data_IF_413843773800
#
_entry.id   IF_413843773800
#
_cell.length_a   1.000
_cell.length_b   1.000
_cell.length_c   1.000
_cell.angle_alpha   90.00
_cell.angle_beta   90.00
_cell.angle_gamma   90.00
#
_symmetry.space_group_name_H-M   'P 1'
#
loop_
_entity.id
_entity.type
_entity.pdbx_description
1 polymer ?
#
# COMPACT_ATOMS: atom_id res chain seq x y z
N UNK A 1 -0.41 48.29 -7.50
CA UNK A 1 -1.37 48.07 -7.21
C UNK A 1 -1.13 46.27 -7.32
N UNK A 2 -0.63 45.84 -6.51
CA UNK A 2 -0.61 44.47 -6.84
C UNK A 2 -1.71 43.45 -6.67
N UNK A 3 -2.14 42.52 -7.26
CA UNK A 3 -3.15 41.80 -7.23
C UNK A 3 -2.44 40.80 -6.35
N UNK A 4 -2.91 40.24 -5.29
CA UNK A 4 -2.52 39.20 -4.68
C UNK A 4 -3.94 38.00 -4.71
N UNK A 5 -3.41 36.81 -5.65
CA UNK A 5 -4.82 35.84 -5.85
C UNK A 5 -4.00 35.14 -4.78
N UNK A 6 -4.87 35.23 -3.57
CA UNK A 6 -5.18 34.29 -2.54
C UNK A 6 -6.07 33.04 -3.35
N UNK A 7 -5.01 32.27 -3.39
CA UNK A 7 -5.45 30.53 -3.73
C UNK A 7 -6.47 30.23 -3.19
N UNK A 8 -7.58 29.55 -4.12
CA UNK A 8 -8.82 29.17 -3.66
C UNK A 8 -8.49 27.71 -3.15
N UNK A 9 -8.78 27.34 -1.80
CA UNK A 9 -8.55 26.43 -1.18
C UNK A 9 -9.49 25.47 -2.00
N UNK A 10 -10.00 24.59 -3.11
CA UNK A 10 -11.22 24.12 -3.31
C UNK A 10 -11.55 23.05 -2.33
N UNK A 11 -12.44 23.29 -1.59
CA UNK A 11 -12.43 21.95 -0.45
C UNK A 11 -13.13 20.72 -0.91
N UNK A 12 -11.87 19.87 -0.36
CA UNK A 12 -12.54 18.52 -0.86
C UNK A 12 -13.60 17.77 0.49
N UNK A 13 -14.11 17.13 0.35
CA UNK A 13 -15.04 16.53 1.21
C UNK A 13 -13.67 15.81 2.38
N UNK A 14 -13.40 16.49 3.21
CA UNK A 14 -11.94 15.49 4.12
C UNK A 14 -12.51 14.42 4.49
N UNK A 15 -12.63 13.50 3.77
CA UNK A 15 -13.19 12.02 4.22
C UNK A 15 -12.20 11.22 4.74
N UNK A 16 -12.24 10.51 5.89
CA UNK A 16 -10.91 9.42 6.41
C UNK A 16 -10.57 8.67 5.25
N UNK A 17 -9.33 8.66 5.14
CA UNK A 17 -8.53 8.16 4.42
C UNK A 17 -9.40 5.77 4.45
N UNK A 18 -8.93 5.29 3.67
CA UNK A 18 -9.45 4.47 3.96
C UNK A 18 -8.90 3.46 4.27
N UNK A 19 -8.86 2.36 5.02
CA UNK A 19 -8.25 1.27 5.44
C UNK A 19 -8.23 0.13 4.64
N UNK A 20 -8.63 0.27 3.17
CA UNK A 20 -8.68 -1.03 2.71
C UNK A 20 -9.83 -0.92 1.16
N UNK A 21 -10.13 -1.97 0.58
CA UNK A 21 -11.22 -2.06 -0.50
C UNK A 21 -12.27 -3.39 -0.22
N UNK A 22 -12.98 -3.06 -0.57
CA UNK A 22 -14.24 -4.00 -0.40
C UNK A 22 -14.30 -4.60 0.65
N UNK A 23 -13.96 -6.30 1.11
CA UNK A 23 -14.01 -6.87 2.48
C UNK A 23 -13.01 -7.01 2.81
N UNK A 24 -11.85 -6.42 2.09
CA UNK A 24 -10.68 -6.72 2.70
C UNK A 24 -9.87 -5.09 3.48
N UNK A 25 -9.27 -5.10 4.51
CA UNK A 25 -8.73 -4.12 5.23
C UNK A 25 -7.55 -4.53 6.27
N UNK A 26 -6.30 -3.29 6.09
CA UNK A 26 -5.54 -3.80 6.75
C UNK A 26 -5.49 -3.87 8.51
N UNK A 27 -4.62 -4.34 8.90
CA UNK A 27 -5.15 -5.37 10.29
C UNK A 27 -6.16 -6.52 10.11
N UNK A 28 -6.65 -7.30 9.37
CA UNK A 28 -6.84 -8.38 9.08
C UNK A 28 -5.87 -9.53 9.41
N UNK A 29 -6.24 -10.90 10.04
CA UNK A 29 -5.36 -12.36 10.13
C UNK A 29 -5.36 -12.87 8.37
N UNK A 30 -3.59 -13.65 7.93
CA UNK A 30 -4.04 -14.81 7.10
C UNK A 30 -6.00 -14.87 6.87
N UNK A 31 -6.09 -15.83 8.04
CA UNK A 31 -7.35 -16.35 7.89
C UNK A 31 -8.08 -16.00 7.26
N UNK A 32 -8.73 -14.45 8.20
CA UNK A 32 -9.75 -13.47 8.13
C UNK A 32 -9.95 -12.68 6.60
N UNK A 33 -8.28 -12.32 5.84
CA UNK A 33 -8.45 -12.32 4.42
C UNK A 33 -8.87 -13.16 3.45
N UNK A 34 -8.04 -14.75 3.75
CA UNK A 34 -8.76 -15.94 2.43
C UNK A 34 -10.25 -16.14 2.79
N UNK A 35 -11.05 -15.67 3.65
CA UNK A 35 -12.46 -15.78 3.75
C UNK A 35 -12.58 -14.65 3.26
N UNK A 36 -12.59 -13.24 3.42
CA UNK A 36 -13.02 -12.43 2.82
C UNK A 36 -13.43 -12.81 0.98
N UNK A 37 -11.79 -12.27 0.53
CA UNK A 37 -11.65 -13.12 -0.66
C UNK A 37 -12.41 -14.05 -1.72
N UNK A 38 -12.80 -15.11 -0.95
CA UNK A 38 -13.14 -16.32 -1.56
C UNK A 38 -15.20 -15.64 -1.70
N UNK A 39 -15.35 -14.87 -0.97
CA UNK A 39 -16.89 -14.23 -1.33
C UNK A 39 -17.06 -12.93 -1.75
N UNK A 40 -16.11 -12.32 -2.31
CA UNK A 40 -15.66 -11.08 -2.49
C UNK A 40 -15.63 -11.25 -3.91
N UNK A 41 -16.91 -10.57 -5.22
CA UNK A 41 -16.79 -10.72 -6.31
C UNK A 41 -15.48 -10.10 -7.33
N UNK A 42 -14.90 -8.73 -6.44
CA UNK A 42 -13.92 -8.65 -7.15
C UNK A 42 -12.57 -9.01 -7.28
N UNK A 43 -12.38 -10.03 -6.64
CA UNK A 43 -10.97 -10.77 -6.70
C UNK A 43 -11.79 -12.17 -6.77
N UNK A 44 -10.45 -13.14 -7.84
CA UNK A 44 -10.73 -14.20 -8.53
C UNK A 44 -9.94 -15.05 -7.37
N UNK A 45 -10.05 -15.35 -6.09
CA UNK A 45 -9.39 -15.84 -5.45
C UNK A 45 -9.44 -17.24 -5.21
N UNK A 46 -8.12 -18.29 -5.66
CA UNK A 46 -8.51 -19.89 -5.75
C UNK A 46 -8.07 -20.84 -4.95
N UNK A 47 -7.97 -20.00 -3.61
CA UNK A 47 -7.80 -20.85 -2.02
C UNK A 47 -5.99 -20.47 -2.13
N UNK A 48 -5.29 -21.96 -1.12
CA UNK A 48 -4.29 -21.96 -1.20
C UNK A 48 -3.40 -21.48 -1.96
N UNK A 49 -3.11 -21.40 -3.53
CA UNK A 49 -2.90 -21.18 -4.65
C UNK A 49 -2.30 -20.20 -4.90
N UNK A 50 -2.98 -18.92 -3.75
CA UNK A 50 -2.61 -18.06 -4.20
C UNK A 50 -1.87 -17.46 -3.06
N UNK A 51 -1.55 -18.20 -2.44
CA UNK A 51 -0.42 -18.19 -1.09
C UNK A 51 0.93 -18.43 -1.45
N UNK A 52 1.81 -17.51 -0.96
CA UNK A 52 3.24 -17.66 -1.00
C UNK A 52 4.15 -17.26 0.47
N UNK A 53 4.80 -18.18 0.99
CA UNK A 53 5.58 -17.40 1.59
C UNK A 53 6.83 -17.08 1.32
N UNK A 54 6.88 -15.63 2.01
CA UNK A 54 8.47 -15.07 1.63
C UNK A 54 9.57 -15.59 2.38
N UNK A 55 10.55 -14.81 1.63
CA UNK A 55 11.79 -14.96 2.50
C UNK A 55 12.12 -13.92 3.64
N UNK A 56 11.82 -14.25 5.08
CA UNK A 56 11.75 -13.78 6.31
C UNK A 56 11.18 -14.63 7.53
N UNK A 57 11.19 -13.67 8.56
CA UNK A 57 10.16 -14.88 9.45
C UNK A 57 9.03 -13.92 9.17
N UNK A 58 8.05 -15.45 9.32
CA UNK A 58 6.90 -14.80 9.50
C UNK A 58 6.02 -13.62 8.46
N UNK A 59 6.16 -14.06 6.87
CA UNK A 59 5.96 -13.44 6.07
C UNK A 59 5.13 -14.05 4.98
N UNK A 60 3.74 -13.72 4.60
CA UNK A 60 3.33 -14.14 3.32
C UNK A 60 2.87 -13.25 2.85
N UNK A 61 2.24 -13.51 1.16
CA UNK A 61 2.08 -13.00 0.17
C UNK A 61 0.60 -13.25 -0.36
N UNK A 62 -0.25 -13.04 -0.43
CA UNK A 62 -1.45 -13.46 -1.17
C UNK A 62 -1.76 -12.51 -3.03
N UNK A 63 -1.32 -13.81 -3.95
CA UNK A 63 -1.65 -12.62 -4.92
C UNK A 63 -2.55 -13.26 -6.22
N UNK A 64 -3.81 -12.54 -5.91
CA UNK A 64 -4.96 -12.83 -6.50
C UNK A 64 -5.27 -11.80 -7.93
N UNK A 65 -5.77 -12.21 -9.12
CA UNK A 65 -6.27 -12.17 -10.33
C UNK A 65 -7.60 -11.07 -9.52
N UNK A 66 -6.98 -9.80 -10.34
CA UNK A 66 -8.43 -8.75 -10.22
C UNK A 66 -9.69 -8.94 -11.00
N UNK A 67 -11.31 -8.35 -11.14
CA UNK A 67 -12.11 -8.64 -11.96
C UNK A 67 -12.35 -7.18 -12.02
N UNK A 68 -12.81 -6.87 -13.66
CA UNK A 68 -13.21 -5.71 -13.94
C UNK A 68 -12.22 -4.63 -13.92
N UNK A 69 -12.09 -3.60 -13.17
CA UNK A 69 -10.88 -2.77 -12.87
C UNK A 69 -10.06 -3.17 -11.92
N UNK A 70 -9.66 -4.32 -11.65
CA UNK A 70 -8.19 -4.84 -11.29
C UNK A 70 -7.22 -5.76 -12.34
N UNK A 71 -6.34 -5.46 -12.52
CA UNK A 71 -5.46 -6.65 -13.06
C UNK A 71 -4.54 -7.79 -12.05
N UNK A 72 -4.35 -6.95 -10.52
CA UNK A 72 -3.45 -7.79 -9.58
C UNK A 72 -3.84 -7.24 -8.30
N UNK A 73 -4.08 -8.23 -7.24
CA UNK A 73 -4.24 -7.35 -6.32
C UNK A 73 -3.04 -8.22 -5.41
N UNK A 74 -2.54 -7.65 -4.53
CA UNK A 74 -1.97 -8.34 -3.62
C UNK A 74 -1.92 -7.93 -2.35
N UNK A 75 -1.78 -8.76 -1.19
CA UNK A 75 -1.72 -8.64 0.45
C UNK A 75 -0.87 -9.35 0.73
N UNK A 76 0.21 -8.68 1.36
CA UNK A 76 1.32 -8.48 2.73
C UNK A 76 1.11 -8.88 3.66
N UNK A 77 1.31 -9.81 4.45
CA UNK A 77 1.37 -9.99 5.99
C UNK A 77 2.72 -9.98 6.30
N UNK A 78 2.70 -9.38 7.48
CA UNK A 78 4.01 -9.59 8.87
C UNK A 78 3.23 -10.40 9.97
N UNK A 79 3.74 -11.07 10.43
CA UNK A 79 3.63 -11.65 12.23
C UNK A 79 2.18 -12.38 11.57
N UNK A 80 1.44 -12.60 10.46
CA UNK A 80 -0.09 -13.35 10.34
C UNK A 80 -0.71 -11.58 10.05
N UNK A 81 -0.55 -10.80 10.38
CA UNK A 81 -1.28 -8.80 9.89
C UNK A 81 -1.27 -8.29 8.72
N UNK A 82 -2.51 -7.95 7.77
CA UNK A 82 -2.53 -7.58 6.92
C UNK A 82 -1.89 -6.47 6.81
N UNK A 83 -0.48 -5.43 6.34
CA UNK A 83 0.08 -4.54 7.09
C UNK A 83 0.25 -3.83 5.16
N UNK A 84 0.13 -4.68 4.16
CA UNK A 84 -0.01 -3.77 2.41
C UNK A 84 -1.03 -4.35 2.04
N UNK A 85 -1.51 -3.68 1.44
CA UNK A 85 -2.61 -4.22 -0.23
C UNK A 85 -2.64 -2.96 -1.04
N UNK A 86 -1.78 -3.88 -2.53
CA UNK A 86 -1.69 -3.27 -3.54
C UNK A 86 -2.81 -3.32 -4.16
N UNK A 87 -3.25 -2.85 -4.99
CA UNK A 87 -4.60 -3.27 -6.23
C UNK A 87 -3.99 -2.52 -7.42
N UNK A 88 -3.39 -3.50 -8.01
CA UNK A 88 -3.44 -2.90 -9.53
C UNK A 88 -4.41 -2.21 -10.38
N UNK A 89 -4.50 -1.70 -10.96
CA UNK A 89 -5.63 -1.43 -11.56
C UNK A 89 -5.49 -1.61 -12.90
N UNK A 90 -6.70 -1.85 -13.56
CA UNK A 90 -6.64 -2.23 -14.74
C UNK A 90 -6.79 -0.72 -15.74
N UNK A 91 -5.36 -1.02 -16.98
CA UNK A 91 -5.11 0.28 -17.24
C UNK A 91 -6.00 0.20 -18.94
N UNK A 92 -6.67 -1.19 -19.29
CA UNK A 92 -7.60 -0.75 -20.50
C UNK A 92 -9.00 0.32 -20.25
N UNK A 93 -9.40 0.08 -18.45
CA UNK A 93 -10.77 0.26 -18.38
C UNK A 93 -10.31 1.91 -17.43
N UNK A 94 -9.12 1.94 -17.02
CA UNK A 94 -9.18 3.15 -15.90
C UNK A 94 -7.59 3.95 -16.19
N UNK A 95 -7.29 5.26 -16.21
CA UNK A 95 -6.50 6.39 -16.29
C UNK A 95 -6.21 6.53 -15.52
N UNK A 96 -4.65 7.45 -15.15
CA UNK A 96 -4.18 7.81 -14.16
C UNK A 96 -4.48 8.64 -13.64
N UNK A 97 -5.13 10.25 -14.48
CA UNK A 97 -5.49 11.69 -14.65
C UNK A 97 -6.89 10.85 -13.60
N UNK A 98 -7.86 10.35 -14.60
CA UNK A 98 -9.17 10.06 -13.74
C UNK A 98 -9.57 9.81 -12.62
N UNK A 99 -8.16 8.87 -11.88
CA UNK A 99 -8.23 8.17 -10.60
C UNK A 99 -7.73 9.07 -9.71
N UNK A 100 -6.93 9.87 -10.09
CA UNK A 100 -6.28 10.86 -8.96
C UNK A 100 -7.20 12.15 -9.18
N UNK A 101 -7.79 12.59 -9.87
CA UNK A 101 -8.96 13.58 -9.76
C UNK A 101 -9.87 12.96 -9.04
N UNK A 102 -10.48 11.64 -8.96
CA UNK A 102 -10.99 11.34 -8.00
C UNK A 102 -11.33 11.03 -6.76
N UNK A 103 -9.71 11.03 -6.65
CA UNK A 103 -8.94 10.56 -5.15
C UNK A 103 -8.53 11.92 -4.23
N UNK A 104 -8.52 13.36 -5.19
CA UNK A 104 -8.24 14.63 -4.60
C UNK A 104 -9.92 15.27 -4.89
N UNK A 105 -10.69 15.10 -5.34
CA UNK A 105 -11.97 15.20 -4.93
C UNK A 105 -12.74 14.47 -3.45
N UNK A 106 -12.31 13.44 -2.89
CA UNK A 106 -12.81 12.65 -2.40
C UNK A 106 -12.22 12.86 -0.98
N UNK A 107 -10.67 12.95 -1.14
CA UNK A 107 -9.69 13.18 0.40
C UNK A 107 -9.04 14.79 0.20
N UNK A 108 -9.04 15.48 -0.57
CA UNK A 108 -8.12 16.91 -0.95
C UNK A 108 -6.64 15.95 -1.56
N UNK A 109 -6.03 17.36 -1.67
CA UNK A 109 -4.95 17.42 -2.05
C UNK A 109 -3.41 16.12 -1.51
N UNK A 110 -2.60 15.93 -1.96
CA UNK A 110 -2.09 14.81 -1.65
C UNK A 110 -0.82 15.32 -0.20
N UNK A 111 -1.06 14.53 0.81
CA UNK A 111 0.09 15.33 1.38
C UNK A 111 1.82 15.24 0.72
N UNK A 112 2.13 14.46 -0.47
CA UNK A 112 2.77 14.42 -1.08
C UNK A 112 2.95 13.99 -2.19
N UNK A 113 3.83 14.63 -3.23
CA UNK A 113 3.57 14.10 -4.63
C UNK A 113 5.28 14.28 -5.05
N UNK A 114 5.00 13.47 -5.92
CA UNK A 114 6.51 12.97 -6.88
C UNK A 114 6.24 12.02 -7.93
N UNK A 115 7.10 12.26 -9.16
CA UNK A 115 7.00 11.60 -10.10
C UNK A 115 6.98 10.25 -10.02
N UNK A 116 6.86 9.50 -8.93
CA UNK A 116 6.48 8.17 -8.60
C UNK A 116 5.24 7.83 -8.02
N UNK A 117 4.73 9.00 -7.81
CA UNK A 117 3.63 8.65 -6.74
C UNK A 117 2.74 10.07 -6.06
N UNK A 118 1.49 9.64 -5.64
CA UNK A 118 0.67 10.78 -4.66
C UNK A 118 0.33 10.02 -3.61
N UNK A 119 0.65 10.79 -2.56
CA UNK A 119 0.19 9.99 -1.27
C UNK A 119 -0.55 11.40 -0.21
N UNK A 120 -1.56 10.63 0.50
CA UNK A 120 -2.12 10.99 1.44
C UNK A 120 -2.12 10.25 2.58
N UNK A 121 -1.76 10.58 4.45
CA UNK A 121 -0.88 10.11 5.15
C UNK A 121 -2.06 11.01 6.00
N UNK A 122 -2.27 10.03 7.24
CA UNK A 122 -3.35 10.26 8.71
C UNK A 122 -2.58 9.64 9.29
N UNK A 123 -1.33 9.23 9.74
CA UNK A 123 -0.63 8.78 10.64
C UNK A 123 -0.81 6.96 11.17
N UNK A 124 -2.13 6.83 11.00
CA UNK A 124 -2.38 5.82 10.73
C UNK A 124 -2.38 4.76 9.36
N UNK A 125 -3.29 5.18 8.34
CA UNK A 125 -2.59 4.57 7.13
C UNK A 125 -2.10 5.59 6.35
N UNK A 126 -1.02 5.07 5.25
CA UNK A 126 -0.24 5.67 4.07
C UNK A 126 -1.13 5.69 3.11
N UNK A 127 -1.66 5.87 2.40
CA UNK A 127 -2.29 5.75 1.10
C UNK A 127 -1.84 6.34 0.08
N UNK A 128 -1.78 5.58 -0.86
CA UNK A 128 -0.77 6.05 -2.20
C UNK A 128 -1.32 5.71 -3.54
N UNK A 129 -1.48 6.88 -4.86
CA UNK A 129 -1.98 6.60 -6.19
C UNK A 129 -0.12 6.49 -6.67
N UNK A 130 0.28 5.18 -6.91
CA UNK A 130 1.57 5.02 -7.50
C UNK A 130 1.38 5.66 -9.15
N UNK A 131 2.48 5.69 -9.95
CA UNK A 131 2.80 6.17 -11.35
C UNK A 131 1.84 5.12 -12.34
N UNK A 132 2.71 3.43 -11.67
CA UNK A 132 2.32 2.16 -12.44
C UNK A 132 0.60 2.13 -12.55
N UNK A 133 -0.27 3.17 -11.89
CA UNK A 133 -1.82 2.61 -11.48
C UNK A 133 -2.20 2.00 -10.11
N UNK A 134 -1.00 1.70 -9.51
CA UNK A 134 -1.74 1.31 -8.35
C UNK A 134 -2.02 2.06 -7.32
N UNK A 135 -3.09 1.16 -6.91
CA UNK A 135 -3.89 2.13 -5.07
C UNK A 135 -2.72 1.21 -4.11
N UNK A 136 -2.03 1.55 -3.45
CA UNK A 136 -1.72 1.24 -2.18
C UNK A 136 -2.13 1.49 -0.52
N UNK A 137 -2.00 0.37 0.07
CA UNK A 137 -2.28 0.90 1.02
C UNK A 137 -1.97 0.14 2.73
N UNK A 138 -1.29 1.23 3.47
CA UNK A 138 -0.05 0.72 4.14
C UNK A 138 -0.67 0.69 5.48
N UNK A 139 -0.21 0.19 6.52
CA UNK A 139 -0.51 0.18 7.88
C UNK A 139 1.00 1.10 8.68
N UNK A 140 0.96 2.35 8.96
CA UNK A 140 1.91 3.60 9.20
C UNK A 140 2.79 2.47 10.37
N UNK A 141 1.91 1.98 11.59
CA UNK A 141 2.70 1.75 12.53
C UNK A 141 3.69 0.45 12.06
N UNK A 142 3.15 -0.84 11.44
CA UNK A 142 3.97 -2.01 11.37
C UNK A 142 4.89 -1.54 9.93
N UNK A 143 4.91 -0.23 9.07
CA UNK A 143 5.85 -0.03 7.84
C UNK A 143 7.00 0.82 9.17
N UNK A 144 6.63 1.44 9.62
CA UNK A 144 8.07 2.11 10.82
C UNK A 144 8.86 1.08 11.42
N UNK A 145 8.33 -0.02 12.08
CA UNK A 145 8.69 -0.63 12.33
C UNK A 145 9.67 -1.61 11.69
N UNK A 146 9.19 -1.69 10.27
CA UNK A 146 9.94 -2.86 9.34
C UNK A 146 10.87 -1.71 9.15
N UNK A 147 10.89 -0.91 8.77
CA UNK A 147 12.03 0.11 8.47
C UNK A 147 13.24 0.10 9.97
N UNK A 148 12.76 0.29 10.79
CA UNK A 148 13.66 0.07 11.72
C UNK A 148 14.23 -0.97 12.19
N UNK A 149 13.73 -2.09 12.12
CA UNK A 149 14.08 -3.66 11.94
C UNK A 149 15.51 -3.55 10.94
N UNK A 150 14.98 -3.45 9.76
CA UNK A 150 15.71 -3.19 8.34
C UNK A 150 17.26 -2.52 8.48
N UNK A 151 17.12 -0.86 8.95
CA UNK A 151 18.14 -0.41 8.91
C UNK A 151 19.20 -1.00 10.34
N UNK A 152 18.71 -1.52 11.45
CA UNK A 152 19.06 -2.41 12.30
C UNK A 152 19.81 -3.55 11.65
N UNK A 153 19.62 -4.37 10.98
CA UNK A 153 20.22 -5.62 10.25
C UNK A 153 21.00 -4.72 9.11
N UNK A 154 21.15 -3.91 8.82
CA UNK A 154 22.01 -3.30 7.62
C UNK A 154 23.54 -2.72 8.28
N UNK A 155 22.92 -2.24 9.54
CA UNK A 155 24.06 -1.80 10.70
C UNK A 155 24.59 -2.80 11.10
N UNK A 156 24.35 -4.01 11.71
CA UNK A 156 24.71 -4.91 11.78
C UNK A 156 25.75 -6.24 10.70
N UNK A 157 25.49 -5.88 9.65
CA UNK A 157 26.10 -6.58 8.73
C UNK A 157 27.01 -5.83 7.81
N UNK A 158 26.85 -4.32 8.42
CA UNK A 158 27.79 -3.91 7.40
C UNK A 158 29.20 -3.88 9.22
N UNK A 159 29.05 -4.04 10.35
CA UNK A 159 30.32 -4.23 11.24
C UNK A 159 30.65 -5.63 11.05
N UNK A 160 29.87 -6.47 10.59
CA UNK A 160 30.29 -8.08 10.74
C UNK A 160 31.52 -7.57 9.72
N UNK A 161 31.00 -7.25 8.33
CA UNK A 161 31.55 -7.02 6.74
C UNK A 161 32.86 -6.10 7.56
N UNK A 162 33.15 -5.11 8.06
CA UNK A 162 34.03 -4.72 8.68
C UNK A 162 35.03 -5.75 9.85
N UNK A 163 34.40 -6.22 10.82
CA UNK A 163 35.48 -6.84 11.46
C UNK A 163 36.04 -8.03 10.49
N UNK A 164 35.48 -8.97 9.59
CA UNK A 164 36.23 -10.01 8.60
C UNK A 164 37.18 -8.62 7.95
N UNK A 165 36.98 -7.49 7.85
CA UNK A 165 37.87 -7.39 6.60
C UNK A 165 39.21 -6.68 7.69
N UNK A 166 38.94 -6.58 9.12
CA UNK A 166 39.94 -6.10 9.78
C UNK A 166 40.72 -7.57 10.00
N UNK A 167 40.48 -8.51 10.35
CA UNK A 167 40.84 -9.84 10.45
C UNK A 167 41.88 -10.40 9.35
N UNK A 168 41.52 -9.87 8.42
CA UNK A 168 42.89 -10.24 7.32
C UNK A 168 44.26 -9.34 7.35
#
# INVERSE_FOLDING_TARGET
>A
MFLLVTGFKVWGTDSPLPKGYGSVTLGMTLDEVKEALKTDPAYNYRGDRDVSLLSGENRALISVDGVLFFEECLFQFEDDILYIITLNLNKSELDYYSVFSKLCEKYGEPDSLSPEKSQWDNGSVIFSLEKNLSLRYIDASTFEELQKSSQVKETAKEKTRQDFLDSL
#
